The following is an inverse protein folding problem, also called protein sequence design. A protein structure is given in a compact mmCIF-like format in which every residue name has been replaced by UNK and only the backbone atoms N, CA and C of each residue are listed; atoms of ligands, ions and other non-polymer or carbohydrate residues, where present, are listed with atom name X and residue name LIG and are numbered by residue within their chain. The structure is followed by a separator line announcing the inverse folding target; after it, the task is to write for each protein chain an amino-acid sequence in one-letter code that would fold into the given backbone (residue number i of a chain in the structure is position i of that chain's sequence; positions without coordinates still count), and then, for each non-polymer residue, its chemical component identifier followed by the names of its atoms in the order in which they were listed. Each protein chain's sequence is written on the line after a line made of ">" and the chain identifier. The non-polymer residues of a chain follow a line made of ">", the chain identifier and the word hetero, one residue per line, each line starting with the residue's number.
data_IF_535131110357
#
_entry.id   IF_535131110357
#
_cell.length_a   1.000
_cell.length_b   1.000
_cell.length_c   1.000
_cell.angle_alpha   90.00
_cell.angle_beta   90.00
_cell.angle_gamma   90.00
#
_symmetry.space_group_name_H-M   'P 1'
#
loop_
_entity.id
_entity.type
_entity.pdbx_description
1 polymer ?
#
# COMPACT_ATOMS: atom_id res chain seq x y z
N UNK A 1 17.38 28.11 -8.22
CA UNK A 1 17.28 26.43 -8.29
C UNK A 1 17.06 25.58 -9.16
N UNK A 2 18.14 25.32 -9.80
CA UNK A 2 17.98 24.91 -11.17
C UNK A 2 17.12 23.08 -10.81
N UNK A 3 16.40 22.61 -11.09
CA UNK A 3 15.73 21.36 -10.74
C UNK A 3 16.64 20.59 -11.91
N UNK A 4 16.85 18.95 -11.05
CA UNK A 4 17.90 18.28 -11.43
C UNK A 4 16.98 17.41 -12.34
N UNK A 5 18.04 16.32 -13.00
CA UNK A 5 17.07 15.99 -14.51
C UNK A 5 16.27 14.96 -13.70
N UNK A 6 16.39 14.40 -12.44
CA UNK A 6 15.30 13.53 -11.95
C UNK A 6 14.36 13.71 -11.47
N UNK A 7 14.65 15.48 -10.76
CA UNK A 7 13.28 16.52 -10.28
C UNK A 7 12.06 16.64 -11.73
N UNK A 8 12.61 16.67 -12.90
CA UNK A 8 11.74 17.22 -13.79
C UNK A 8 11.35 15.62 -14.57
N UNK A 9 12.02 14.53 -14.77
CA UNK A 9 11.66 13.06 -15.01
C UNK A 9 10.20 12.78 -13.85
N UNK A 10 10.82 13.05 -12.53
CA UNK A 10 9.13 12.76 -11.37
C UNK A 10 7.87 13.38 -11.82
N UNK A 11 8.44 15.12 -12.37
CA UNK A 11 6.98 15.98 -12.31
C UNK A 11 6.54 15.55 -13.35
N UNK A 12 7.22 15.06 -14.68
CA UNK A 12 6.94 14.85 -15.74
C UNK A 12 5.71 13.63 -15.63
N UNK A 13 6.66 12.32 -15.21
CA UNK A 13 5.85 10.96 -15.01
C UNK A 13 4.78 11.16 -13.85
N UNK A 14 4.45 12.17 -13.26
CA UNK A 14 3.17 12.09 -11.98
C UNK A 14 2.55 12.85 -13.00
N UNK A 15 2.43 14.13 -13.68
CA UNK A 15 1.52 14.64 -14.69
C UNK A 15 0.99 13.53 -15.54
N UNK A 16 1.78 12.55 -15.92
CA UNK A 16 1.11 11.62 -16.68
C UNK A 16 0.33 10.65 -16.01
N UNK A 17 0.56 10.35 -15.43
CA UNK A 17 0.05 9.48 -13.83
C UNK A 17 -1.32 9.72 -13.59
N UNK A 18 -1.40 11.04 -13.31
CA UNK A 18 -2.47 11.96 -13.06
C UNK A 18 -3.73 11.73 -14.20
N UNK A 19 -2.91 11.72 -15.70
CA UNK A 19 -4.14 11.83 -16.49
C UNK A 19 -4.48 10.32 -17.10
N UNK A 20 -3.59 9.50 -16.78
CA UNK A 20 -4.14 8.26 -17.44
C UNK A 20 -4.70 7.85 -15.96
N UNK A 21 -4.73 8.25 -14.56
CA UNK A 21 -5.71 7.52 -13.86
C UNK A 21 -6.76 8.34 -14.43
N UNK A 22 -7.07 9.75 -14.78
CA UNK A 22 -8.43 10.36 -15.30
C UNK A 22 -9.06 9.75 -16.48
N UNK A 23 -7.93 9.20 -17.34
CA UNK A 23 -8.75 8.43 -18.56
C UNK A 23 -9.41 6.79 -17.83
N UNK A 24 -8.40 6.21 -17.39
CA UNK A 24 -9.01 5.16 -16.69
C UNK A 24 -10.54 4.98 -15.86
N UNK A 25 -10.65 6.66 -14.96
CA UNK A 25 -11.70 6.90 -14.43
C UNK A 25 -12.80 6.96 -15.26
N UNK A 26 -12.79 7.48 -16.69
CA UNK A 26 -13.83 7.96 -16.93
C UNK A 26 -14.01 6.82 -18.18
N UNK A 27 -12.95 5.65 -18.43
CA UNK A 27 -13.60 4.48 -18.88
C UNK A 27 -14.52 3.67 -17.99
N UNK A 28 -13.83 3.57 -16.86
CA UNK A 28 -14.52 2.69 -15.68
C UNK A 28 -16.08 3.12 -15.58
N UNK A 29 -16.50 4.65 -15.68
CA UNK A 29 -17.30 5.39 -14.94
C UNK A 29 -18.72 4.97 -16.41
N UNK A 30 -17.70 5.08 -18.19
CA UNK A 30 -18.70 5.03 -19.61
C UNK A 30 -18.72 3.87 -19.66
N UNK A 31 -17.74 2.53 -19.71
CA UNK A 31 -17.50 1.46 -20.29
C UNK A 31 -17.34 0.24 -19.67
N UNK A 32 -18.26 -1.00 -19.90
CA UNK A 32 -18.48 -1.81 -18.93
C UNK A 32 -17.10 -2.93 -18.92
N UNK A 33 -16.21 -2.60 -20.41
CA UNK A 33 -14.65 -2.96 -19.88
C UNK A 33 -13.47 -2.50 -19.99
N UNK A 34 -13.76 -0.95 -20.00
CA UNK A 34 -12.58 -0.08 -20.01
C UNK A 34 -11.81 -0.12 -18.69
N UNK A 35 -10.24 -1.08 -18.44
CA UNK A 35 -9.71 -0.62 -17.37
C UNK A 35 -8.37 -1.35 -17.96
N UNK A 36 -7.35 0.52 -18.10
CA UNK A 36 -6.28 0.24 -18.50
C UNK A 36 -5.24 -0.30 -17.53
N UNK A 37 -5.34 -1.15 -16.49
CA UNK A 37 -5.28 -1.56 -15.46
C UNK A 37 -3.25 -1.79 -15.31
N UNK A 38 -2.98 -2.67 -16.67
CA UNK A 38 -1.54 -2.81 -16.94
C UNK A 38 -0.63 -1.36 -17.24
N UNK A 39 -1.47 -0.37 -17.56
CA UNK A 39 -0.72 0.50 -18.13
C UNK A 39 -0.68 1.12 -16.78
N UNK A 40 -1.54 1.88 -15.99
CA UNK A 40 -1.42 2.20 -14.61
C UNK A 40 -0.71 1.79 -13.77
N UNK A 41 -0.40 0.33 -13.82
CA UNK A 41 0.81 -0.59 -12.82
C UNK A 41 1.62 -0.43 -13.42
N UNK A 42 2.20 0.06 -14.79
CA UNK A 42 3.81 0.20 -15.43
C UNK A 42 4.01 1.70 -15.00
N UNK A 43 2.92 2.43 -15.06
CA UNK A 43 3.41 4.66 -14.86
C UNK A 43 3.32 4.29 -13.72
N UNK A 44 2.62 3.66 -12.35
CA UNK A 44 3.01 3.71 -11.30
C UNK A 44 4.40 3.44 -10.81
N UNK A 45 4.48 2.25 -11.26
CA UNK A 45 6.07 1.79 -10.52
C UNK A 45 7.52 2.49 -11.24
N UNK A 46 7.10 3.25 -12.51
CA UNK A 46 7.54 4.30 -13.30
C UNK A 46 8.10 5.03 -11.82
N UNK A 47 7.13 5.89 -11.00
CA UNK A 47 7.02 6.58 -10.45
C UNK A 47 5.64 7.81 -10.26
N UNK A 48 5.06 7.56 -11.15
CA UNK A 48 3.82 8.06 -11.68
C UNK A 48 3.02 8.16 -10.31
N UNK A 49 2.78 7.05 -9.30
CA UNK A 49 2.35 6.84 -8.54
C UNK A 49 1.61 8.19 -7.67
N UNK A 50 2.06 9.24 -7.44
CA UNK A 50 1.83 10.60 -6.47
C UNK A 50 0.69 11.23 -7.42
N UNK A 51 0.99 11.48 -8.51
CA UNK A 51 -0.33 11.62 -9.70
C UNK A 51 -1.19 10.82 -9.83
N UNK A 52 -1.32 9.73 -9.48
CA UNK A 52 -2.07 8.45 -9.41
C UNK A 52 -3.25 8.89 -8.36
N UNK A 53 -2.25 8.59 -6.97
CA UNK A 53 -3.05 8.91 -5.68
C UNK A 53 -3.59 10.73 -5.68
N UNK A 54 -3.37 11.72 -6.65
CA UNK A 54 -3.97 12.95 -6.16
C UNK A 54 -5.31 12.47 -7.54
N UNK A 55 -5.30 11.97 -8.47
CA UNK A 55 -6.23 11.66 -9.33
C UNK A 55 -7.42 10.54 -8.01
N UNK A 56 -6.99 10.02 -7.62
CA UNK A 56 -8.13 8.58 -6.36
C UNK A 56 -8.51 10.19 -5.86
N UNK A 57 -8.10 10.85 -5.34
CA UNK A 57 -8.69 11.91 -4.18
C UNK A 57 -9.53 12.71 -4.68
N UNK A 58 -9.02 13.26 -5.82
CA UNK A 58 -9.94 13.98 -6.90
C UNK A 58 -11.19 13.50 -7.42
N UNK A 59 -11.32 12.28 -8.16
CA UNK A 59 -11.87 12.02 -8.89
C UNK A 59 -13.02 10.52 -8.45
N UNK A 60 -12.36 10.17 -7.89
CA UNK A 60 -12.54 8.28 -7.25
C UNK A 60 -12.69 8.19 -6.04
N UNK A 61 -13.19 9.14 -4.96
CA UNK A 61 -13.42 9.35 -3.61
C UNK A 61 -14.17 7.75 -3.00
N UNK A 62 -14.87 7.02 -3.80
CA UNK A 62 -16.03 6.32 -2.86
C UNK A 62 -14.85 4.80 -3.33
N UNK A 63 -14.45 4.12 -2.56
CA UNK A 63 -14.12 3.44 -2.69
C UNK A 63 -14.64 1.95 -2.94
N UNK A 64 -14.74 1.32 -4.07
CA UNK A 64 -15.68 -0.02 -4.22
C UNK A 64 -14.64 -1.25 -4.51
N UNK A 65 -15.29 -2.60 -4.81
CA UNK A 65 -14.46 -3.76 -5.02
C UNK A 65 -13.90 -3.64 -6.28
N UNK A 66 -14.30 -2.80 -6.94
CA UNK A 66 -13.85 -2.95 -8.40
C UNK A 66 -12.36 -2.32 -8.74
N UNK A 67 -12.86 -0.82 -8.06
CA UNK A 67 -11.02 -0.27 -7.92
C UNK A 67 -10.18 -0.42 -6.70
N UNK A 68 -10.55 -1.29 -5.70
CA UNK A 68 -9.84 -1.72 -4.49
C UNK A 68 -8.56 -2.12 -5.22
N UNK A 69 -7.97 -2.70 -5.74
CA UNK A 69 -6.88 -3.97 -5.91
C UNK A 69 -6.11 -2.64 -6.85
N UNK A 70 -6.43 -1.59 -7.67
CA UNK A 70 -5.24 -0.42 -8.29
C UNK A 70 -5.71 0.67 -7.12
N UNK A 71 -6.62 0.65 -6.09
CA UNK A 71 -6.35 1.67 -5.24
C UNK A 71 -4.87 0.85 -4.04
N UNK A 72 -4.94 -0.09 -3.58
CA UNK A 72 -4.13 -0.65 -2.78
C UNK A 72 -2.61 -0.76 -3.30
N UNK A 73 -2.46 -0.77 -4.78
CA UNK A 73 -1.20 -1.13 -5.64
C UNK A 73 -0.93 0.60 -5.61
N UNK A 74 -1.56 1.50 -5.99
CA UNK A 74 -1.13 3.11 -6.32
C UNK A 74 -0.87 3.58 -4.82
N UNK A 75 -1.35 2.94 -3.72
CA UNK A 75 -0.96 3.75 -2.13
C UNK A 75 0.35 2.99 -2.33
N UNK A 76 0.73 1.93 -1.87
CA UNK A 76 1.61 1.18 -1.80
C UNK A 76 2.93 1.48 -2.82
N UNK A 77 2.42 1.50 -3.90
CA UNK A 77 3.92 1.98 -4.77
C UNK A 77 4.26 3.85 -4.42
N UNK A 78 3.27 4.32 -3.96
CA UNK A 78 3.52 6.23 -3.34
C UNK A 78 4.14 5.90 -2.70
N UNK A 79 4.11 4.91 -1.82
CA UNK A 79 4.94 5.09 -0.33
C UNK A 79 6.26 4.74 -0.35
N UNK A 80 6.58 3.72 -1.07
CA UNK A 80 7.71 2.92 -1.46
C UNK A 80 8.27 4.34 -2.11
N UNK A 81 8.11 5.08 -3.39
CA UNK A 81 8.37 6.33 -4.33
C UNK A 81 9.14 7.07 -3.35
N UNK A 82 8.10 7.46 -1.93
CA UNK A 82 8.13 8.12 -1.00
C UNK A 82 9.94 8.07 -0.67
N UNK A 83 9.71 6.79 0.38
CA UNK A 83 10.76 6.18 0.62
C UNK A 83 12.31 6.05 -0.54
N UNK A 84 12.40 5.80 -1.95
CA UNK A 84 13.77 6.10 -2.57
C UNK A 84 13.79 7.32 -2.48
N UNK A 85 12.69 7.71 -2.95
CA UNK A 85 13.25 9.76 -3.07
C UNK A 85 13.73 10.27 -1.55
N UNK A 86 13.41 9.87 -0.61
CA UNK A 86 14.03 10.26 0.94
C UNK A 86 15.87 9.66 0.64
N UNK A 87 15.94 8.29 0.21
CA UNK A 87 17.53 7.67 0.15
C UNK A 87 18.20 8.60 -0.96
N UNK A 88 17.29 8.92 -2.12
CA UNK A 88 18.35 9.45 -3.28
C UNK A 88 18.56 10.92 -2.82
N UNK A 89 17.93 11.29 -1.66
CA UNK A 89 18.16 13.21 -1.06
C UNK A 89 18.90 12.97 -0.07
N UNK A 90 19.88 11.37 0.15
CA UNK A 90 20.82 11.57 0.82
C UNK A 90 20.22 11.07 2.80
N UNK A 91 18.93 11.05 3.01
CA UNK A 91 18.45 11.12 4.12
C UNK A 91 18.90 9.65 4.77
N UNK A 92 19.67 8.89 4.08
CA UNK A 92 20.13 7.51 4.91
C UNK A 92 21.43 7.79 5.15
N UNK A 93 21.66 7.03 6.36
CA UNK A 93 23.26 6.78 6.98
C UNK A 93 24.11 6.04 5.96
N UNK A 94 25.45 6.44 5.80
CA UNK A 94 26.24 6.00 4.65
C UNK A 94 25.84 4.25 4.75
N UNK A 95 26.45 3.92 5.97
CA UNK A 95 26.95 2.92 6.47
C UNK A 95 25.59 1.81 6.41
N UNK A 96 24.78 0.82 5.57
CA UNK A 96 23.23 0.51 5.83
C UNK A 96 23.77 -0.74 6.92
N UNK A 97 22.40 -0.75 7.99
CA UNK A 97 22.23 -1.61 8.89
C UNK A 97 20.88 -2.78 8.35
N UNK A 98 21.03 -3.69 8.63
CA UNK A 98 20.57 -4.68 8.68
C UNK A 98 19.96 -5.69 9.64
N UNK A 99 20.19 -4.81 11.00
CA UNK A 99 20.17 -5.16 12.12
C UNK A 99 18.73 -4.78 12.92
N UNK A 100 17.75 -5.57 12.07
CA UNK A 100 16.16 -5.69 12.68
C UNK A 100 15.76 -6.11 14.01
N UNK A 101 16.96 -7.05 14.61
CA UNK A 101 16.90 -7.36 16.28
C UNK A 101 16.87 -5.98 16.83
N UNK A 102 18.18 -5.64 16.94
CA UNK A 102 18.80 -4.37 17.77
C UNK A 102 17.81 -3.21 17.45
N UNK A 103 17.12 -2.93 16.37
CA UNK A 103 16.29 -1.96 15.82
C UNK A 103 14.91 -2.69 16.80
N UNK A 104 14.39 -3.56 16.45
CA UNK A 104 13.55 -3.79 17.63
C UNK A 104 13.97 -4.23 18.88
N UNK A 105 14.86 -4.44 19.66
CA UNK A 105 15.33 -4.14 20.75
C UNK A 105 15.17 -2.86 21.73
N UNK A 106 15.81 -1.55 20.78
CA UNK A 106 15.76 -0.24 21.09
C UNK A 106 14.02 0.34 21.17
N UNK A 107 13.73 0.09 20.43
CA UNK A 107 12.20 0.10 19.76
C UNK A 107 11.33 -0.64 20.52
N UNK A 108 11.00 -1.12 21.66
CA UNK A 108 10.08 -1.99 22.02
C UNK A 108 8.23 -1.18 22.27
N UNK A 109 7.95 -0.35 22.35
CA UNK A 109 7.12 0.24 21.93
C UNK A 109 6.61 -0.06 20.27
N UNK A 110 7.23 0.14 19.67
CA UNK A 110 7.24 -0.36 18.09
C UNK A 110 6.31 -1.74 17.98
N UNK A 111 7.57 -2.55 18.62
CA UNK A 111 7.35 -4.14 18.76
C UNK A 111 6.00 -4.47 19.12
N UNK A 112 5.65 -4.07 19.84
CA UNK A 112 4.36 -4.05 20.85
C UNK A 112 3.32 -3.74 20.15
N UNK A 113 3.02 -2.71 19.45
CA UNK A 113 2.18 -1.71 18.47
C UNK A 113 2.12 -2.90 17.34
N UNK A 114 3.16 -3.39 16.66
CA UNK A 114 3.53 -4.41 15.46
C UNK A 114 2.16 -5.92 16.14
N UNK A 115 2.74 -6.19 16.97
CA UNK A 115 2.27 -7.20 18.01
C UNK A 115 0.89 -7.08 18.38
N UNK A 116 0.14 -6.15 18.63
CA UNK A 116 -1.00 -5.72 19.02
C UNK A 116 -1.70 -5.90 17.62
N UNK A 117 -1.71 -4.96 16.58
CA UNK A 117 -2.19 -4.82 15.30
C UNK A 117 -2.28 -6.15 14.62
N UNK A 118 -1.23 -6.72 14.68
CA UNK A 118 -1.12 -8.14 13.93
C UNK A 118 -2.28 -8.76 14.39
N UNK A 119 -2.24 -8.90 15.69
CA UNK A 119 -3.16 -9.94 16.52
C UNK A 119 -4.78 -9.43 16.33
N UNK A 120 -5.45 -8.01 15.83
CA UNK A 120 -6.37 -7.45 15.57
C UNK A 120 -6.77 -7.69 14.30
N UNK A 121 -5.92 -7.49 13.75
CA UNK A 121 -5.93 -7.76 11.97
C UNK A 121 -6.68 -9.42 11.69
N UNK A 122 -5.69 -10.05 12.47
CA UNK A 122 -6.34 -11.45 12.57
C UNK A 122 -7.70 -12.01 13.00
N UNK A 123 -7.88 -11.41 14.43
CA UNK A 123 -9.14 -11.97 14.80
C UNK A 123 -9.92 -11.17 13.73
N UNK A 124 -9.94 -9.66 13.39
CA UNK A 124 -10.95 -9.52 12.56
C UNK A 124 -10.83 -9.76 11.10
N UNK A 125 -10.01 -10.64 10.41
CA UNK A 125 -10.62 -11.59 9.56
C UNK A 125 -11.08 -12.76 9.98
N UNK A 126 -10.72 -13.22 11.37
CA UNK A 126 -12.02 -14.33 11.67
C UNK A 126 -13.37 -14.48 12.24
N UNK A 127 -13.59 -12.95 12.53
CA UNK A 127 -14.63 -12.35 12.79
C UNK A 127 -15.56 -11.91 11.56
N UNK A 128 -14.80 -11.52 10.49
CA UNK A 128 -15.58 -11.29 9.07
C UNK A 128 -15.71 -12.82 8.23
N UNK A 129 -14.88 -13.78 8.74
CA UNK A 129 -15.25 -15.07 8.23
C UNK A 129 -16.82 -15.73 9.02
N UNK A 130 -16.76 -15.72 10.24
CA UNK A 130 -17.99 -16.25 11.36
C UNK A 130 -18.88 -14.94 10.72
N UNK A 131 -19.13 -14.16 10.44
CA UNK A 131 -20.16 -13.31 10.31
C UNK A 131 -20.79 -13.60 8.46
N UNK A 132 -19.81 -13.99 7.83
CA UNK A 132 -20.45 -14.87 6.77
C UNK A 132 -21.11 -15.96 6.30
N UNK A 133 -20.33 -16.83 7.11
CA UNK A 133 -21.14 -17.88 7.65
C UNK A 133 -22.40 -17.75 8.47
N UNK A 134 -22.52 -16.81 8.98
CA UNK A 134 -24.01 -16.75 10.02
C UNK A 134 -25.15 -15.64 9.02
N UNK A 135 -24.27 -14.83 7.89
CA UNK A 135 -25.07 -14.45 6.99
C UNK A 135 -25.54 -12.70 7.59
N UNK A 136 -24.54 -12.66 8.64
CA UNK A 136 -24.65 -11.29 9.77
C UNK A 136 -23.97 -10.00 8.80
N UNK A 137 -23.97 -9.03 9.21
CA UNK A 137 -23.23 -8.04 9.06
C UNK A 137 -21.44 -8.14 8.46
N UNK A 138 -20.71 -7.80 7.48
CA UNK A 138 -19.53 -7.77 7.50
C UNK A 138 -18.53 -6.84 7.52
N UNK A 139 -17.34 -7.30 8.03
CA UNK A 139 -16.69 -5.85 8.10
C UNK A 139 -16.10 -5.76 6.66
N UNK A 140 -15.96 -4.25 6.47
CA UNK A 140 -15.37 -3.71 5.30
C UNK A 140 -14.39 -4.35 4.75
N UNK A 141 -14.21 -4.29 3.24
CA UNK A 141 -12.76 -4.01 2.49
C UNK A 141 -11.87 -3.36 3.06
N UNK A 142 -12.38 -2.45 3.10
CA UNK A 142 -11.68 -1.21 3.42
C UNK A 142 -11.07 -1.33 5.05
N UNK A 143 -11.73 -1.87 5.63
CA UNK A 143 -11.48 -2.02 7.27
C UNK A 143 -10.14 -2.75 7.16
N UNK A 144 -10.65 -3.84 6.74
CA UNK A 144 -9.79 -5.28 6.64
C UNK A 144 -8.05 -5.21 6.48
N UNK A 145 -8.34 -4.05 4.64
CA UNK A 145 -6.58 -3.60 4.03
C UNK A 145 -6.21 -2.31 4.72
N UNK A 146 -7.10 -1.58 5.69
CA UNK A 146 -6.72 -0.66 6.52
C UNK A 146 -5.90 -0.81 7.56
N UNK A 147 -6.64 -2.02 8.29
CA UNK A 147 -5.47 -2.70 9.52
C UNK A 147 -4.63 -3.28 8.86
N UNK A 148 -4.33 -3.89 7.52
CA UNK A 148 -3.03 -4.70 7.23
C UNK A 148 -2.08 -3.09 6.76
N UNK A 149 -2.71 -2.06 6.46
CA UNK A 149 -1.76 -1.22 5.77
C UNK A 149 -1.13 -0.75 7.11
N UNK A 150 -1.56 0.25 8.37
CA UNK A 150 -1.11 0.29 9.03
C UNK A 150 -0.48 -0.62 10.13
N UNK A 151 0.41 -1.79 9.33
CA UNK A 151 1.08 -2.60 10.19
C UNK A 151 1.02 -4.11 10.73
N UNK A 152 -0.90 -4.27 10.29
CA UNK A 152 -1.38 -5.46 10.61
C UNK A 152 -1.07 -6.71 9.48
N UNK A 153 -0.36 -6.39 8.42
CA UNK A 153 -0.60 -6.99 7.51
C UNK A 153 -0.09 -8.96 7.64
N UNK A 154 1.19 -9.01 8.01
CA UNK A 154 1.13 -10.50 8.79
C UNK A 154 -0.32 -10.88 9.26
N UNK A 155 -0.79 -10.56 9.99
CA UNK A 155 -1.96 -10.93 10.69
C UNK A 155 -2.97 -11.03 9.35
N UNK A 156 -3.32 -10.15 8.72
CA UNK A 156 -4.36 -10.12 7.62
C UNK A 156 -3.63 -11.39 6.91
N UNK A 157 -2.17 -11.84 6.35
CA UNK A 157 -1.54 -13.15 5.80
C UNK A 157 -2.11 -14.18 6.42
N UNK A 158 -1.62 -14.61 7.56
CA UNK A 158 -2.34 -15.54 8.91
C UNK A 158 -3.52 -15.54 8.69
N UNK A 159 -4.16 -14.64 8.61
CA UNK A 159 -5.89 -15.26 8.55
C UNK A 159 -6.93 -15.12 7.76
N UNK A 160 -5.97 -14.61 6.40
CA UNK A 160 -6.33 -15.33 5.26
C UNK A 160 -6.41 -16.85 5.25
N UNK A 161 -5.27 -17.44 5.45
CA UNK A 161 -5.00 -18.48 5.23
C UNK A 161 -5.77 -19.75 6.36
N UNK A 162 -5.33 -19.04 7.52
CA UNK A 162 -5.62 -20.33 8.82
C UNK A 162 -7.41 -20.06 8.35
N UNK A 163 -7.74 -19.13 8.35
CA UNK A 163 -9.38 -19.25 7.83
C UNK A 163 -9.82 -19.55 6.63
N UNK A 164 -8.82 -20.03 5.86
CA UNK A 164 -9.41 -19.69 4.62
C UNK A 164 -10.17 -18.81 3.73
N UNK A 165 -10.18 -17.56 3.98
CA UNK A 165 -11.27 -15.97 3.94
C UNK A 165 -10.48 -15.23 2.83
N UNK A 166 -10.92 -15.00 1.65
CA UNK A 166 -11.43 -14.16 0.97
C UNK A 166 -9.16 -14.29 0.22
N UNK A 167 -9.08 -15.21 0.36
CA UNK A 167 -8.19 -16.18 -0.38
C UNK A 167 -8.02 -16.01 -2.24
N UNK A 168 -9.58 -15.89 -2.74
CA UNK A 168 -9.63 -16.04 -4.07
C UNK A 168 -9.22 -14.82 -4.65
N UNK A 169 -9.61 -13.43 -3.54
CA UNK A 169 -9.78 -12.03 -4.30
C UNK A 169 -8.60 -11.37 -4.17
N UNK A 170 -8.28 -10.74 -5.41
CA UNK A 170 -7.07 -10.23 -5.85
C UNK A 170 -6.64 -8.92 -5.26
N UNK A 171 -7.82 -8.18 -4.69
CA UNK A 171 -7.14 -6.92 -3.59
C UNK A 171 -6.46 -7.24 -2.39
N UNK A 172 -6.55 -9.04 -1.88
CA UNK A 172 -6.22 -9.35 -0.76
C UNK A 172 -5.00 -10.22 -1.18
N UNK A 173 -5.26 -11.36 -2.32
CA UNK A 173 -4.19 -12.17 -2.47
C UNK A 173 -3.02 -11.64 -3.17
N UNK A 174 -3.01 -10.40 -3.97
CA UNK A 174 -1.93 -9.72 -4.39
C UNK A 174 -1.42 -8.51 -3.35
N UNK A 175 -2.51 -8.01 -2.63
CA UNK A 175 -2.49 -6.13 -1.91
C UNK A 175 -1.83 -6.94 -0.81
N UNK A 176 -2.27 -7.86 0.01
CA UNK A 176 -1.93 -7.79 1.15
C UNK A 176 -0.42 -8.38 1.46
N UNK A 177 0.13 -9.09 0.61
CA UNK A 177 1.85 -9.28 -0.01
C UNK A 177 2.55 -8.11 -0.15
N UNK A 178 1.59 -7.20 -1.15
CA UNK A 178 2.56 -5.80 -1.92
C UNK A 178 2.81 -4.92 -0.09
N UNK A 179 1.78 -4.79 0.56
CA UNK A 179 1.89 -3.64 1.81
C UNK A 179 2.88 -4.74 2.73
N UNK A 180 3.12 -6.10 2.72
CA UNK A 180 4.19 -6.45 3.53
C UNK A 180 5.48 -5.91 2.92
N UNK A 181 5.87 -5.74 1.18
CA UNK A 181 6.88 -5.22 0.82
C UNK A 181 7.21 -4.21 1.28
N UNK A 182 5.93 -3.44 1.33
CA UNK A 182 5.96 -1.97 1.11
C UNK A 182 6.37 -1.07 2.86
N UNK A 183 5.80 -1.85 3.76
CA UNK A 183 6.32 -2.08 5.13
C UNK A 183 7.46 -2.25 5.53
N UNK A 184 8.08 -3.73 4.88
CA UNK A 184 9.95 -4.08 5.20
C UNK A 184 10.46 -2.34 4.54
N UNK A 185 10.39 -2.32 3.28
CA UNK A 185 10.92 -0.79 2.76
C UNK A 185 10.72 0.24 3.59
N UNK A 186 9.54 0.75 4.22
CA UNK A 186 9.61 1.36 5.18
C UNK A 186 10.29 1.23 6.39
N UNK A 187 10.30 -0.02 6.93
CA UNK A 187 11.23 -0.64 7.83
C UNK A 187 12.62 -0.14 7.84
N UNK A 188 13.34 -0.61 6.72
CA UNK A 188 14.70 -0.69 6.11
C UNK A 188 14.72 1.08 6.63
N UNK A 189 14.03 1.67 6.12
CA UNK A 189 15.02 3.25 5.65
C UNK A 189 14.82 3.51 7.39
N UNK A 190 13.22 3.29 8.08
CA UNK A 190 13.28 4.07 9.51
C UNK A 190 14.55 3.67 10.39
N UNK A 191 15.98 2.62 10.00
CA UNK A 191 16.55 2.35 10.81
C UNK A 191 17.50 2.50 10.31
N UNK A 192 17.23 2.79 9.15
CA UNK A 192 18.99 3.48 7.99
C UNK A 192 18.64 5.31 7.95
N UNK A 193 17.74 5.73 8.37
CA UNK A 193 17.30 7.09 8.69
C UNK A 193 18.43 8.29 9.35
N UNK A 194 18.77 8.98 8.71
CA UNK A 194 19.89 10.38 9.40
C UNK A 194 18.92 10.41 10.52
N UNK A 195 17.48 10.55 11.04
CA UNK A 195 16.80 11.29 11.89
C UNK A 195 17.21 11.21 13.49
N UNK A 196 17.95 10.09 13.75
CA UNK A 196 18.90 9.73 15.11
C UNK A 196 19.62 9.80 15.27
#
# INVERSE_FOLDING_TARGET
>A
MTLGIFDKYLIIINIVGFILYFINYLLYKHTEEGQIDNLLTLFALAGGALGMVIGILIFDRKPVKDNMMSRVFIICVFIIWIVVFLITRGFIKTKLSFAFWDYFANHKLLLIYLAIINIVTMVAFALDKIAALEKKWRISIITLLGLALIGGSLGALIGMYLFHHKTKKDYFKIGVPLIIVMQVMVLFYLMNAKIF
#
